data_IF_814235504589
#
_entry.id   IF_814235504589
#
_cell.length_a   1.000
_cell.length_b   1.000
_cell.length_c   1.000
_cell.angle_alpha   90.00
_cell.angle_beta   90.00
_cell.angle_gamma   90.00
#
_symmetry.space_group_name_H-M   'P 1'
#
loop_
_entity.id
_entity.type
_entity.pdbx_description
1 polymer ?
#
# COMPACT_ATOMS: atom_id res chain seq x y z
N UNK A 1 -15.45 -20.00 -0.68
CA UNK A 1 -16.88 -20.16 -1.47
C UNK A 1 -17.73 -19.40 -1.64
N UNK A 2 -17.77 -18.30 -0.72
CA UNK A 2 -18.68 -17.01 -1.31
C UNK A 2 -18.23 -16.27 -1.97
N UNK A 3 -17.47 -15.54 -2.70
CA UNK A 3 -16.60 -15.19 -3.60
C UNK A 3 -17.09 -15.58 -5.32
N UNK A 4 -17.27 -16.56 -5.33
CA UNK A 4 -17.90 -17.18 -7.10
C UNK A 4 -18.87 -16.98 -7.27
N UNK A 5 -20.16 -17.23 -5.85
CA UNK A 5 -21.03 -17.15 -5.81
C UNK A 5 -21.83 -15.58 -6.27
N UNK A 6 -21.17 -14.64 -5.77
CA UNK A 6 -21.34 -12.96 -5.85
C UNK A 6 -20.80 -12.88 -7.06
N UNK A 7 -19.93 -12.90 -7.86
CA UNK A 7 -18.97 -13.10 -8.85
C UNK A 7 -20.19 -13.52 -10.01
N UNK A 8 -20.89 -15.04 -10.04
CA UNK A 8 -21.66 -15.36 -11.07
C UNK A 8 -23.02 -14.63 -11.04
N UNK A 9 -23.13 -13.40 -10.28
CA UNK A 9 -24.21 -12.74 -10.49
C UNK A 9 -24.12 -10.81 -10.75
N UNK A 10 -22.29 -10.74 -10.39
CA UNK A 10 -22.16 -9.62 -10.78
C UNK A 10 -22.12 -9.14 -12.16
N UNK A 11 -22.75 -8.10 -12.59
CA UNK A 11 -22.42 -7.54 -13.62
C UNK A 11 -20.93 -7.04 -14.49
N UNK A 12 -19.83 -6.28 -13.35
CA UNK A 12 -18.35 -6.41 -13.50
C UNK A 12 -17.85 -7.25 -12.35
N UNK A 13 -16.68 -7.85 -12.40
CA UNK A 13 -15.65 -7.62 -11.15
C UNK A 13 -14.14 -6.43 -11.31
N UNK A 14 -14.34 -5.95 -10.23
CA UNK A 14 -12.90 -5.24 -10.45
C UNK A 14 -11.83 -5.85 -9.66
N UNK A 15 -10.18 -5.52 -10.25
CA UNK A 15 -9.48 -6.18 -9.39
C UNK A 15 -8.29 -5.35 -9.39
N UNK A 16 -7.90 -5.42 -8.33
CA UNK A 16 -6.69 -4.81 -7.80
C UNK A 16 -5.00 -4.94 -8.37
N UNK A 17 -4.82 -6.24 -8.00
CA UNK A 17 -3.91 -7.18 -9.00
C UNK A 17 -3.48 -7.53 -10.04
N UNK A 18 -3.17 -6.51 -11.10
CA UNK A 18 -3.11 -7.40 -12.71
C UNK A 18 -2.29 -8.93 -12.43
N UNK A 19 -1.84 -9.14 -11.64
CA UNK A 19 -1.33 -10.44 -11.44
C UNK A 19 -2.21 -11.84 -11.40
N UNK A 20 -3.08 -11.33 -10.56
CA UNK A 20 -4.31 -12.29 -10.48
C UNK A 20 -5.58 -11.69 -11.30
N UNK A 21 -4.92 -10.79 -12.70
CA UNK A 21 -6.00 -10.74 -13.72
C UNK A 21 -6.39 -11.82 -14.64
N UNK A 22 -5.70 -12.21 -15.13
CA UNK A 22 -5.25 -13.98 -15.87
C UNK A 22 -6.06 -14.81 -15.01
N UNK A 23 -5.70 -15.16 -13.31
CA UNK A 23 -6.88 -16.02 -13.09
C UNK A 23 -7.84 -15.52 -13.00
N UNK A 24 -8.41 -14.60 -12.77
CA UNK A 24 -10.29 -14.13 -12.36
C UNK A 24 -10.39 -14.27 -14.01
N UNK A 25 -10.22 -13.83 -14.52
CA UNK A 25 -10.30 -13.76 -15.91
C UNK A 25 -10.63 -15.54 -16.91
N UNK A 26 -9.60 -16.48 -16.22
CA UNK A 26 -9.55 -17.75 -16.67
C UNK A 26 -11.04 -18.44 -15.82
N UNK A 27 -11.15 -17.73 -15.09
CA UNK A 27 -12.43 -18.74 -13.63
C UNK A 27 -13.77 -17.82 -13.68
N UNK A 28 -13.72 -16.59 -14.25
CA UNK A 28 -14.76 -15.74 -14.61
C UNK A 28 -15.29 -15.24 -16.08
N UNK A 29 -14.59 -15.46 -16.74
CA UNK A 29 -14.81 -15.10 -18.03
C UNK A 29 -13.67 -13.85 -18.67
N UNK A 30 -13.50 -13.02 -19.73
CA UNK A 30 -12.50 -12.24 -19.77
C UNK A 30 -13.24 -10.79 -19.90
N UNK A 31 -14.34 -11.07 -19.98
CA UNK A 31 -14.99 -9.20 -20.34
C UNK A 31 -15.72 -8.82 -18.90
N UNK A 32 -15.80 -10.17 -18.16
CA UNK A 32 -16.51 -9.42 -16.65
C UNK A 32 -15.30 -8.88 -15.74
N UNK A 33 -14.23 -9.09 -15.57
CA UNK A 33 -12.84 -9.02 -14.69
C UNK A 33 -12.34 -7.69 -15.24
N UNK A 34 -12.17 -6.89 -14.90
CA UNK A 34 -11.36 -5.38 -15.24
C UNK A 34 -10.31 -5.13 -14.36
N UNK A 35 -8.96 -4.03 -14.64
CA UNK A 35 -8.70 -3.86 -13.41
C UNK A 35 -8.74 -2.94 -12.82
N UNK A 36 -8.94 -2.27 -11.96
CA UNK A 36 -8.73 -1.39 -10.51
C UNK A 36 -7.29 -0.44 -10.44
N UNK A 37 -7.20 0.49 -10.89
CA UNK A 37 -5.75 1.03 -10.66
C UNK A 37 -5.89 2.03 -9.48
N UNK A 38 -5.39 1.48 -8.16
CA UNK A 38 -5.38 2.54 -7.28
C UNK A 38 -4.74 3.94 -7.51
N UNK A 39 -5.48 5.32 -7.63
CA UNK A 39 -5.26 6.58 -7.99
C UNK A 39 -5.37 7.06 -7.25
N UNK A 40 -4.92 9.02 -7.07
CA UNK A 40 -5.24 9.85 -6.49
C UNK A 40 -6.35 10.18 -6.59
N UNK A 41 -7.28 10.19 -5.32
CA UNK A 41 -8.85 11.06 -5.75
C UNK A 41 -8.94 12.29 -4.84
N UNK A 42 -9.12 13.09 -5.59
CA UNK A 42 -9.98 14.78 -4.55
C UNK A 42 -10.62 14.07 -3.29
N UNK A 43 -10.60 14.68 -2.18
CA UNK A 43 -11.17 14.46 -0.47
C UNK A 43 -10.73 13.04 -0.22
N UNK A 44 -10.46 11.98 -0.85
CA UNK A 44 -9.80 10.83 0.36
C UNK A 44 -8.88 11.21 0.53
N UNK A 45 -7.91 11.85 0.30
CA UNK A 45 -6.39 11.93 1.28
C UNK A 45 -6.99 12.58 2.86
N UNK A 46 -6.61 11.99 3.66
CA UNK A 46 -7.10 12.40 5.34
C UNK A 46 -6.03 13.70 5.60
N UNK A 47 -4.98 13.35 5.03
CA UNK A 47 -3.04 13.62 5.53
C UNK A 47 -3.82 14.67 7.51
N UNK A 48 -3.62 13.28 7.50
CA UNK A 48 -3.34 13.42 9.32
C UNK A 48 -1.85 13.10 9.35
N UNK A 49 -1.07 14.18 9.74
CA UNK A 49 0.44 14.05 9.88
C UNK A 49 0.58 14.74 10.58
N UNK A 50 0.76 14.31 12.19
CA UNK A 50 1.90 14.67 13.18
C UNK A 50 3.07 15.82 13.01
N UNK A 51 3.12 16.75 13.46
CA UNK A 51 4.69 17.47 13.55
C UNK A 51 5.52 16.62 13.80
N UNK A 52 6.43 16.70 13.05
CA UNK A 52 7.91 15.53 13.42
C UNK A 52 7.92 15.55 14.81
N UNK A 53 7.68 16.59 15.50
CA UNK A 53 8.26 16.21 17.11
C UNK A 53 7.22 15.85 17.95
N UNK A 54 6.22 15.20 17.46
CA UNK A 54 4.90 14.47 17.88
C UNK A 54 4.82 13.04 17.34
N UNK A 55 6.07 12.77 16.41
CA UNK A 55 6.48 11.36 16.19
C UNK A 55 7.31 10.48 16.80
N UNK A 56 6.91 9.26 17.54
CA UNK A 56 6.99 8.68 18.62
C UNK A 56 7.19 7.12 18.33
N UNK A 57 6.97 6.92 17.23
CA UNK A 57 6.92 5.56 16.66
C UNK A 57 8.05 5.28 15.21
N UNK A 58 9.52 4.72 15.16
CA UNK A 58 10.36 5.03 14.58
C UNK A 58 9.74 4.09 13.11
N UNK A 59 8.96 2.85 12.94
CA UNK A 59 9.02 1.98 12.56
C UNK A 59 7.04 1.28 12.47
N UNK A 60 6.19 1.61 11.72
CA UNK A 60 4.99 1.14 11.89
C UNK A 60 4.78 -0.29 10.77
N UNK A 61 4.74 -1.37 11.13
CA UNK A 61 4.16 -2.42 10.17
C UNK A 61 2.14 -2.76 10.09
N UNK A 62 1.29 -2.55 9.75
CA UNK A 62 0.66 -2.82 9.65
C UNK A 62 -0.03 -4.57 8.51
N UNK A 63 -0.93 -5.37 9.79
CA UNK A 63 -1.11 -6.59 8.55
C UNK A 63 -1.41 -7.97 9.44
N UNK A 64 -1.25 -8.81 8.37
CA UNK A 64 -0.90 -10.27 9.52
C UNK A 64 0.40 -10.66 10.19
N UNK A 65 0.89 -10.66 11.40
CA UNK A 65 2.44 -11.61 11.61
C UNK A 65 2.43 -13.20 11.47
N UNK A 66 3.58 -13.07 10.38
CA UNK A 66 4.40 -13.96 10.53
C UNK A 66 5.38 -14.38 10.96
N UNK A 67 6.24 -15.13 10.68
CA UNK A 67 7.23 -15.83 11.44
C UNK A 67 8.08 -14.94 10.70
N UNK A 68 8.75 -14.59 9.33
CA UNK A 68 9.57 -13.99 8.77
C UNK A 68 9.22 -12.29 9.23
N UNK A 69 7.70 -11.62 9.12
CA UNK A 69 7.11 -10.27 9.39
C UNK A 69 8.12 -10.00 11.30
N UNK A 70 7.81 -11.12 11.61
CA UNK A 70 8.00 -11.02 13.03
C UNK A 70 9.85 -11.17 13.63
N UNK A 71 10.58 -11.77 12.68
CA UNK A 71 12.04 -11.98 12.79
C UNK A 71 12.74 -10.72 12.29
N UNK A 72 12.39 -9.95 10.93
CA UNK A 72 12.21 -8.57 10.55
C UNK A 72 12.03 -7.47 11.21
N UNK A 73 10.99 -7.23 11.92
CA UNK A 73 10.80 -6.29 13.23
C UNK A 73 11.68 -6.54 14.45
N UNK A 74 11.92 -7.82 14.88
CA UNK A 74 12.70 -8.08 15.52
C UNK A 74 13.96 -7.74 16.05
N UNK A 75 14.49 -7.81 14.33
CA UNK A 75 15.98 -7.02 14.33
C UNK A 75 16.02 -5.47 14.21
N UNK A 76 15.01 -4.81 13.73
CA UNK A 76 14.78 -3.32 14.13
C UNK A 76 14.77 -3.33 15.50
N UNK A 77 13.55 -4.01 16.44
CA UNK A 77 13.85 -3.50 17.85
C UNK A 77 14.87 -3.89 18.63
N UNK A 78 15.72 -4.75 17.83
CA UNK A 78 17.23 -4.86 18.44
C UNK A 78 18.41 -3.98 18.11
N UNK A 79 17.70 -3.41 17.29
CA UNK A 79 18.62 -2.21 17.33
C UNK A 79 18.36 -0.77 17.99
N UNK A 80 17.05 -1.11 19.11
CA UNK A 80 16.85 0.25 20.11
C UNK A 80 15.73 1.01 19.32
N UNK A 81 14.68 0.42 18.72
CA UNK A 81 13.96 1.42 17.78
C UNK A 81 12.45 1.34 18.36
N UNK A 82 11.63 2.23 18.39
CA UNK A 82 10.85 1.87 18.34
C UNK A 82 9.63 1.48 17.51
N UNK A 83 9.17 0.28 17.32
CA UNK A 83 8.60 -0.71 16.25
C UNK A 83 7.09 -1.14 16.90
N UNK A 84 6.59 -0.54 15.91
CA UNK A 84 4.47 -0.65 16.31
C UNK A 84 3.82 -2.05 15.63
N UNK A 85 3.64 -2.38 15.79
CA UNK A 85 2.50 -3.59 14.88
C UNK A 85 1.16 -3.37 15.33
N UNK A 86 0.51 -3.53 13.88
CA UNK A 86 -1.44 -3.30 14.26
C UNK A 86 -1.54 -4.26 13.84
N UNK A 87 -3.03 -5.11 14.23
CA UNK A 87 -2.97 -6.15 13.33
C UNK A 87 -4.47 -5.90 12.05
N UNK A 88 -4.11 -6.78 11.11
CA UNK A 88 -5.42 -5.98 10.15
C UNK A 88 -6.34 -5.65 10.16
N UNK A 89 -7.09 -6.01 11.21
CA UNK A 89 -8.91 -5.38 12.11
C UNK A 89 -8.42 -4.36 12.48
N UNK A 90 -7.34 -4.01 12.82
CA UNK A 90 -7.40 -2.49 13.46
C UNK A 90 -8.41 -1.32 12.59
N UNK A 91 -9.11 -0.40 13.76
CA UNK A 91 -10.39 0.19 12.88
C UNK A 91 -9.05 1.16 12.32
N UNK A 92 -10.32 1.78 11.26
CA UNK A 92 -9.10 2.98 10.54
C UNK A 92 -8.86 4.05 11.03
N UNK A 93 -9.54 4.72 12.09
CA UNK A 93 -9.33 5.49 12.74
C UNK A 93 -8.06 5.71 13.63
N UNK A 94 -7.89 4.49 14.45
CA UNK A 94 -6.84 4.25 15.44
C UNK A 94 -5.53 4.37 14.11
N UNK A 95 -5.88 3.28 12.74
CA UNK A 95 -4.29 3.06 12.16
C UNK A 95 -4.01 4.47 11.16
N UNK A 96 -4.82 5.67 11.33
CA UNK A 96 -4.44 6.65 10.69
C UNK A 96 -3.57 7.79 12.27
N UNK A 97 -4.53 7.48 12.82
CA UNK A 97 -3.21 8.36 14.77
C UNK A 97 -1.96 7.53 14.90
N UNK A 98 -1.78 6.01 14.75
CA UNK A 98 -0.39 5.40 14.55
C UNK A 98 0.60 6.07 13.26
N UNK A 99 -0.22 5.65 12.15
CA UNK A 99 0.59 6.39 11.03
C UNK A 99 0.97 7.60 11.01
N UNK A 100 -0.24 8.58 11.53
CA UNK A 100 0.60 10.01 11.71
C UNK A 100 1.67 10.05 12.50
N UNK A 101 1.58 9.17 13.94
CA UNK A 101 2.92 9.03 14.57
C UNK A 101 4.10 8.47 14.55
N UNK A 102 3.92 7.91 12.96
CA UNK A 102 5.25 6.77 12.57
C UNK A 102 5.67 7.87 11.39
N UNK A 103 7.49 7.33 12.04
CA UNK A 103 8.38 8.15 10.93
C UNK A 103 8.39 7.00 9.57
N UNK A 104 8.50 5.77 9.77
CA UNK A 104 8.49 4.68 8.53
C UNK A 104 7.41 3.94 8.57
N UNK A 105 6.61 4.03 7.44
CA UNK A 105 5.77 2.27 7.38
C UNK A 105 6.51 1.47 6.60
N UNK A 106 6.47 -0.03 7.27
CA UNK A 106 7.18 -1.14 6.60
C UNK A 106 6.08 -1.93 5.75
N UNK A 107 6.71 -2.12 4.57
CA UNK A 107 5.73 -3.39 3.78
C UNK A 107 6.91 -4.67 3.73
N UNK A 108 6.37 -5.50 4.71
CA UNK A 108 7.30 -6.95 4.80
C UNK A 108 6.24 -8.00 4.11
N UNK A 109 7.22 -8.61 3.14
CA UNK A 109 6.24 -9.78 2.91
C UNK A 109 5.85 -11.09 3.31
N UNK A 110 5.05 -11.65 2.77
CA UNK A 110 4.34 -13.01 4.33
C UNK A 110 5.78 -14.06 4.21
N UNK A 111 6.59 -14.42 3.44
CA UNK A 111 7.64 -14.82 3.50
C UNK A 111 9.17 -13.95 2.72
N UNK A 112 10.39 -14.75 2.89
CA UNK A 112 11.46 -14.40 1.60
C UNK A 112 10.77 -14.07 0.33
N UNK A 113 10.12 -15.13 0.01
CA UNK A 113 10.24 -15.74 -1.63
C UNK A 113 8.99 -15.17 -2.37
N UNK A 114 8.29 -14.29 -1.08
CA UNK A 114 6.45 -13.78 -1.59
C UNK A 114 6.83 -12.94 -2.93
N UNK A 115 6.13 -13.28 -4.03
CA UNK A 115 6.42 -12.35 -5.34
C UNK A 115 5.67 -10.75 -5.25
N UNK A 116 5.04 -10.81 -4.73
CA UNK A 116 3.73 -9.75 -4.99
C UNK A 116 3.68 -8.68 -3.54
N UNK A 117 3.91 -7.51 -4.23
CA UNK A 117 3.78 -6.12 -3.12
C UNK A 117 2.14 -6.47 -2.72
N UNK A 118 2.15 -5.37 -1.53
CA UNK A 118 0.52 -5.19 -1.19
C UNK A 118 0.30 -3.56 -1.76
N UNK A 119 -0.32 -3.62 -2.83
CA UNK A 119 -0.93 -2.38 -3.84
C UNK A 119 -1.58 -1.45 -2.30
N UNK A 120 -2.13 -2.23 -1.64
CA UNK A 120 -3.18 -1.52 -0.63
C UNK A 120 -2.42 -0.87 0.20
N UNK A 121 -1.49 -1.53 0.59
CA UNK A 121 -0.51 -0.76 1.81
C UNK A 121 0.22 0.11 1.38
N UNK A 122 1.00 0.17 -0.21
CA UNK A 122 1.38 0.89 -0.67
C UNK A 122 0.34 2.70 -0.77
N UNK A 123 -0.98 2.08 -1.61
CA UNK A 123 -1.69 3.42 -1.98
C UNK A 123 -2.20 3.63 -0.34
N UNK A 124 -2.61 2.99 0.88
CA UNK A 124 -2.97 3.79 1.94
C UNK A 124 -1.80 4.40 2.45
N UNK A 125 -0.59 4.39 2.64
CA UNK A 125 0.73 5.08 3.37
C UNK A 125 1.02 6.60 2.13
N UNK A 126 0.67 6.24 0.90
CA UNK A 126 0.85 7.66 -0.10
C UNK A 126 -0.52 8.23 0.32
N UNK A 127 -1.56 8.09 -0.04
CA UNK A 127 -2.50 8.66 0.60
C UNK A 127 -2.78 9.60 1.83
N UNK A 128 -2.06 9.03 2.85
CA UNK A 128 -1.87 9.86 4.43
C UNK A 128 -0.79 10.56 3.99
N UNK A 129 0.13 10.28 2.85
CA UNK A 129 1.49 11.24 3.31
C UNK A 129 2.65 10.82 4.12
N UNK A 130 2.34 9.22 4.33
CA UNK A 130 3.59 8.37 5.26
C UNK A 130 4.09 7.89 4.31
N UNK A 131 5.58 7.97 4.67
CA UNK A 131 6.64 7.38 4.04
C UNK A 131 6.26 5.45 4.15
N UNK A 132 6.51 5.04 2.86
CA UNK A 132 6.56 3.35 2.88
C UNK A 132 8.17 3.08 2.61
N UNK A 133 8.79 2.03 3.16
CA UNK A 133 9.40 1.11 2.94
C UNK A 133 9.39 -0.21 2.41
N UNK A 134 9.38 -0.61 1.24
CA UNK A 134 8.93 -1.85 0.65
C UNK A 134 10.50 -2.73 0.87
N UNK A 135 10.23 -4.52 0.96
CA UNK A 135 10.91 -4.96 0.60
C UNK A 135 11.02 -5.39 -1.05
N UNK A 136 11.46 -5.27 -1.57
CA UNK A 136 11.46 -5.45 -3.07
C UNK A 136 10.79 -7.35 -3.46
N UNK A 137 9.68 -7.42 -3.88
CA UNK A 137 9.17 -8.06 -4.34
C UNK A 137 9.76 -8.33 -5.92
N UNK A 138 9.16 -9.92 -6.60
CA UNK A 138 9.71 -9.92 -8.25
C UNK A 138 8.61 -9.20 -9.08
N UNK A 139 7.49 -9.35 -9.12
CA UNK A 139 6.40 -8.82 -9.67
C UNK A 139 6.60 -7.21 -9.01
N UNK A 140 6.12 -6.25 -9.97
CA UNK A 140 6.40 -4.81 -9.87
C UNK A 140 4.33 -4.16 -9.91
N UNK A 141 4.52 -3.47 -9.19
CA UNK A 141 3.12 -2.35 -9.23
C UNK A 141 3.49 -1.34 -10.40
N UNK A 142 1.91 -0.62 -10.41
CA UNK A 142 2.37 0.70 -10.64
C UNK A 142 2.45 1.75 -10.02
N UNK A 143 2.32 1.25 -8.28
CA UNK A 143 2.85 1.98 -7.16
C UNK A 143 4.19 2.09 -6.89
N UNK A 144 4.60 1.42 -7.06
CA UNK A 144 6.33 1.51 -7.07
C UNK A 144 6.97 2.24 -7.11
N UNK A 145 6.53 3.57 -8.30
CA UNK A 145 7.64 4.84 -8.15
C UNK A 145 7.54 5.77 -7.05
N UNK A 146 6.36 5.30 -6.20
CA UNK A 146 6.04 6.25 -5.09
C UNK A 146 6.33 5.45 -3.65
N UNK A 147 7.26 4.15 -3.81
CA UNK A 147 7.52 3.69 -2.72
C UNK A 147 9.09 3.20 -2.56
N UNK A 148 9.45 3.51 -1.29
CA UNK A 148 10.97 3.29 -1.37
C UNK A 148 11.13 1.62 -0.81
N UNK A 149 11.93 1.12 -1.78
CA UNK A 149 12.28 -0.14 -1.90
C UNK A 149 13.79 -0.62 -1.36
N UNK A 150 13.88 -1.86 -0.79
CA UNK A 150 15.19 -2.06 -0.19
C UNK A 150 15.45 -4.03 -0.67
N UNK A 151 16.50 -4.32 -1.01
CA UNK A 151 16.74 -5.81 -0.70
C UNK A 151 16.58 -6.32 0.11
N UNK A 152 15.59 -7.82 0.01
CA UNK A 152 15.02 -8.40 1.59
C UNK A 152 16.66 -8.65 2.51
N UNK A 153 17.74 -8.59 1.99
CA UNK A 153 18.99 -8.79 2.85
C UNK A 153 19.43 -7.30 3.58
N UNK A 154 19.41 -6.62 2.55
CA UNK A 154 19.71 -5.05 3.22
C UNK A 154 18.32 -4.22 3.91
N UNK A 155 16.85 -5.35 3.82
CA UNK A 155 15.84 -4.48 4.44
C UNK A 155 16.21 -3.76 5.93
N UNK A 156 17.02 -4.21 6.68
CA UNK A 156 17.16 -3.65 8.69
C UNK A 156 18.15 -2.40 8.48
N UNK A 157 18.97 -2.49 7.00
CA UNK A 157 19.69 -1.22 7.28
C UNK A 157 19.51 -0.12 6.80
N UNK A 158 18.18 -0.45 5.00
CA UNK A 158 18.11 0.60 4.85
C UNK A 158 16.70 1.19 5.19
N UNK A 159 15.92 0.41 6.22
CA UNK A 159 15.29 1.09 7.13
C UNK A 159 15.72 2.05 8.24
N UNK A 160 17.27 1.67 8.42
CA UNK A 160 17.46 3.05 9.95
C UNK A 160 18.13 3.75 9.23
N UNK A 161 18.94 3.37 7.99
CA UNK A 161 19.72 4.74 7.14
C UNK A 161 18.25 5.43 6.53
N UNK A 162 17.05 5.28 6.14
CA UNK A 162 15.73 6.22 5.74
C UNK A 162 15.65 7.06 7.57
N UNK A 163 15.31 6.17 8.51
CA UNK A 163 15.15 7.07 9.82
C UNK A 163 15.71 8.06 9.88
N UNK A 164 17.07 7.89 9.91
CA UNK A 164 18.37 8.70 10.45
C UNK A 164 18.20 9.78 9.46
N UNK A 165 17.64 9.91 8.53
CA UNK A 165 17.59 11.03 7.12
C UNK A 165 16.21 11.30 7.23
N UNK A 166 15.11 10.84 7.45
CA UNK A 166 13.72 11.21 7.52
C UNK A 166 13.34 12.47 8.66
N UNK A 167 14.51 12.92 9.14
CA UNK A 167 14.65 14.14 9.88
C UNK A 167 13.50 15.04 9.19
N UNK A 168 14.19 15.09 7.88
CA UNK A 168 13.62 16.34 6.62
C UNK A 168 11.92 15.80 6.14
N UNK A 169 11.01 16.09 6.30
CA UNK A 169 9.64 16.32 6.07
C UNK A 169 9.62 15.95 4.34
N UNK A 170 10.69 16.01 3.68
CA UNK A 170 10.88 16.54 2.10
C UNK A 170 10.40 15.32 1.46
N UNK A 171 11.36 13.99 1.46
CA UNK A 171 10.16 13.33 0.69
C UNK A 171 9.19 12.63 0.54
N UNK A 172 8.62 12.52 1.75
CA UNK A 172 7.54 12.40 1.83
C UNK A 172 6.47 13.56 1.44
N UNK A 173 6.58 14.74 1.03
CA UNK A 173 5.88 15.57 0.40
C UNK A 173 6.03 15.55 -0.89
N UNK A 174 7.26 15.08 -1.50
CA UNK A 174 7.62 15.11 -2.68
C UNK A 174 7.02 13.77 -3.56
N UNK A 175 7.05 12.48 -2.52
CA UNK A 175 5.91 11.17 -2.91
C UNK A 175 5.05 11.35 -3.51
N UNK A 176 3.88 12.02 -2.45
CA UNK A 176 2.91 12.29 -2.53
C UNK A 176 2.16 13.54 -3.53
N UNK A 177 3.27 14.35 -3.61
CA UNK A 177 2.77 15.35 -4.48
C UNK A 177 2.81 15.10 -6.21
N UNK A 178 3.95 14.21 -6.50
CA UNK A 178 3.87 13.07 -7.73
C UNK A 178 3.19 12.53 -8.24
N UNK A 179 2.42 11.76 -6.69
CA UNK A 179 1.18 10.75 -7.09
C UNK A 179 0.09 11.56 -7.28
N UNK A 180 -0.23 12.39 -6.89
CA UNK A 180 -0.96 13.55 -7.22
C UNK A 180 -0.97 13.96 -8.36
N UNK A 181 -0.10 14.23 -8.78
CA UNK A 181 -0.01 14.94 -10.24
C UNK A 181 0.31 13.97 -11.40
N UNK A 182 0.69 12.78 -10.91
CA UNK A 182 1.01 11.96 -12.56
C UNK A 182 -0.11 10.92 -12.30
N UNK A 183 -0.50 10.12 -11.33
CA UNK A 183 -1.84 9.57 -11.19
C UNK A 183 -3.57 10.22 -11.00
N UNK A 184 -3.95 10.63 -11.54
CA UNK A 184 -5.35 11.27 -11.00
C UNK A 184 -6.65 10.29 -11.56
N UNK A 185 -7.20 9.81 -10.69
CA UNK A 185 -8.20 8.79 -11.16
C UNK A 185 -9.31 9.06 -11.94
N UNK A 186 -9.75 10.86 -11.79
CA UNK A 186 -10.95 10.62 -12.56
C UNK A 186 -11.32 10.40 -14.14
N UNK A 187 -10.44 10.08 -15.34
CA UNK A 187 -10.46 9.72 -16.35
C UNK A 187 -10.69 8.08 -16.57
N UNK A 188 -9.57 7.57 -15.94
CA UNK A 188 -8.88 5.85 -15.57
C UNK A 188 -10.82 5.26 -15.12
N UNK A 189 -11.08 6.00 -13.87
CA UNK A 189 -12.16 5.47 -13.24
C UNK A 189 -13.40 5.99 -14.59
N UNK A 190 -13.75 6.87 -15.08
CA UNK A 190 -14.62 7.10 -16.03
C UNK A 190 -14.46 6.22 -17.46
N UNK A 191 -13.53 5.76 -17.88
CA UNK A 191 -13.33 4.79 -18.76
C UNK A 191 -13.45 3.46 -18.25
N UNK A 192 -13.20 3.55 -16.48
CA UNK A 192 -13.83 1.96 -16.16
C UNK A 192 -14.91 1.48 -15.94
N UNK A 193 -15.71 2.68 -15.34
CA UNK A 193 -16.92 2.50 -15.68
C UNK A 193 -17.60 2.18 -17.00
N UNK A 194 -17.52 2.74 -18.21
CA UNK A 194 -17.28 2.86 -19.29
C UNK A 194 -17.57 1.44 -19.84
N UNK A 195 -16.23 0.77 -20.05
CA UNK A 195 -16.28 -0.88 -20.10
C UNK A 195 -16.52 -2.07 -19.26
N UNK A 196 -17.21 -1.36 -18.25
CA UNK A 196 -17.41 -2.71 -17.16
C UNK A 196 -19.19 -2.52 -17.11
N UNK A 197 -19.51 -1.49 -17.26
CA UNK A 197 -20.82 -1.24 -16.83
C UNK A 197 -21.60 -0.35 -18.00
N UNK A 198 -21.01 -0.27 -18.94
CA UNK A 198 -21.66 0.85 -20.17
C UNK A 198 -21.42 2.13 -20.25
N UNK A 199 -21.90 2.91 -20.59
CA UNK A 199 -22.26 4.15 -21.07
C UNK A 199 -22.90 4.69 -19.62
N UNK A 200 -22.12 6.00 -18.87
CA UNK A 200 -22.50 6.90 -18.32
C UNK A 200 -23.19 7.63 -18.50
N UNK A 201 -24.14 7.89 -19.30
CA UNK A 201 -25.28 8.90 -20.02
C UNK A 201 -25.49 9.84 -18.04
N UNK A 202 -24.69 10.84 -18.31
CA UNK A 202 -25.28 11.95 -17.05
C UNK A 202 -24.84 13.11 -17.82
#
# INVERSE_FOLDING_TARGET
MNFMLVASVSRAVWCVSEQQLSNYRGALGPDNVHRLELRFVPGYATRYQSDHTRKDIDFLFTGGMTQYRQSQLSRLHARGRSVTFLESKTPGFLRNDYLARSHLSLNIPQHRNWPHPSQMRYFYAIMHGGLLLSETCKFPCHLDPYVLHAAPDDFTEAAMAILSEAASSRPRTEMFERFREEMPSRDVMRALIERSLGSVDG
#
